data_IF_035230806493
#
_entry.id   IF_035230806493
#
_cell.length_a   1.000
_cell.length_b   1.000
_cell.length_c   1.000
_cell.angle_alpha   90.00
_cell.angle_beta   90.00
_cell.angle_gamma   90.00
#
_symmetry.space_group_name_H-M   'P 1'
#
loop_
_entity.id
_entity.type
_entity.pdbx_description
1 polymer ?
#
# COMPACT_ATOMS: atom_id res chain seq x y z
N UNK A 1 17.71 13.77 7.11
CA UNK A 1 16.48 12.73 7.84
C UNK A 1 17.77 11.38 7.70
N UNK A 2 17.97 11.21 8.75
CA UNK A 2 19.10 9.90 9.04
C UNK A 2 18.27 8.60 9.20
N UNK A 3 17.93 7.92 7.94
CA UNK A 3 17.22 6.40 8.01
C UNK A 3 18.39 5.82 9.14
N UNK A 4 17.46 5.46 9.91
CA UNK A 4 18.47 4.77 11.27
C UNK A 4 17.89 3.05 10.90
N UNK A 5 18.30 2.60 9.93
CA UNK A 5 18.10 0.74 9.39
C UNK A 5 18.85 0.25 10.11
N UNK A 6 17.92 -1.00 10.70
CA UNK A 6 18.60 -2.40 11.45
C UNK A 6 19.65 -2.30 11.58
N UNK A 7 20.63 -3.00 12.34
CA UNK A 7 21.79 -3.41 11.45
C UNK A 7 21.22 -4.82 11.32
N UNK A 8 20.87 -5.74 12.20
CA UNK A 8 20.88 -6.72 11.82
C UNK A 8 19.51 -7.15 10.46
N UNK A 9 18.83 -6.41 9.54
CA UNK A 9 18.57 -6.01 8.27
C UNK A 9 19.31 -6.07 7.44
N UNK A 10 20.73 -5.30 7.80
CA UNK A 10 22.01 -5.08 7.01
C UNK A 10 22.35 -6.03 6.67
N UNK A 11 22.65 -6.71 7.98
CA UNK A 11 23.51 -8.04 7.55
C UNK A 11 23.01 -8.65 6.66
N UNK A 12 21.41 -9.15 6.72
CA UNK A 12 20.21 -9.97 6.33
C UNK A 12 20.74 -9.80 4.81
N UNK A 13 20.24 -8.73 4.43
CA UNK A 13 20.69 -7.58 2.94
C UNK A 13 21.94 -8.17 2.46
N UNK A 14 23.01 -7.79 2.96
CA UNK A 14 24.54 -8.11 2.42
C UNK A 14 24.75 -9.74 2.75
N UNK A 15 24.59 -10.45 3.56
CA UNK A 15 24.80 -12.26 3.17
C UNK A 15 23.66 -12.27 1.78
N UNK A 16 22.31 -11.87 1.88
CA UNK A 16 21.98 -12.34 0.32
C UNK A 16 22.26 -11.94 -0.95
N UNK A 17 22.97 -10.90 -0.92
CA UNK A 17 23.10 -9.76 -1.70
C UNK A 17 24.88 -10.79 -2.45
N UNK A 18 25.61 -11.77 -1.24
CA UNK A 18 26.92 -12.13 -1.64
C UNK A 18 27.12 -12.99 -2.33
N UNK A 19 25.27 -13.52 -1.87
CA UNK A 19 25.17 -15.15 -2.23
C UNK A 19 24.32 -15.31 -3.77
N UNK A 20 24.26 -16.61 -4.05
CA UNK A 20 23.93 -17.45 -5.34
C UNK A 20 22.67 -16.38 -5.81
N UNK A 21 21.93 -16.16 -4.41
CA UNK A 21 20.49 -15.49 -4.57
C UNK A 21 20.66 -14.20 -4.64
N UNK A 22 21.53 -13.52 -4.51
CA UNK A 22 21.21 -12.08 -4.88
C UNK A 22 20.91 -11.42 -6.08
N UNK A 23 20.44 -12.12 -7.21
CA UNK A 23 19.19 -11.80 -8.41
C UNK A 23 17.90 -11.93 -7.65
N UNK A 24 17.48 -12.86 -7.11
CA UNK A 24 16.10 -12.51 -6.44
C UNK A 24 16.30 -11.82 -5.35
N UNK A 25 16.85 -11.48 -4.48
CA UNK A 25 16.66 -9.89 -3.83
C UNK A 25 16.72 -8.64 -4.60
N UNK A 26 17.76 -8.72 -5.64
CA UNK A 26 17.40 -7.66 -7.12
C UNK A 26 16.12 -7.49 -7.54
N UNK A 27 15.71 -8.89 -7.45
CA UNK A 27 14.18 -8.91 -8.72
C UNK A 27 13.08 -8.60 -6.75
N UNK A 28 13.27 -9.10 -5.88
CA UNK A 28 12.28 -8.85 -5.03
C UNK A 28 11.70 -6.99 -4.56
N UNK A 29 13.11 -6.22 -4.53
CA UNK A 29 13.46 -4.88 -4.20
C UNK A 29 13.05 -4.26 -5.68
N UNK A 30 13.28 -5.06 -6.81
CA UNK A 30 12.71 -3.84 -7.98
C UNK A 30 10.93 -4.59 -8.16
N UNK A 31 10.44 -5.42 -7.30
CA UNK A 31 9.26 -5.78 -7.37
C UNK A 31 8.25 -4.70 -6.65
N UNK A 32 9.02 -5.04 -5.41
CA UNK A 32 8.25 -3.73 -4.01
C UNK A 32 8.67 -2.49 -4.40
N UNK A 33 8.95 -1.77 -5.48
CA UNK A 33 9.83 -0.62 -5.65
C UNK A 33 9.08 -0.52 -7.38
N UNK A 34 8.23 -1.39 -8.27
CA UNK A 34 7.71 -1.22 -9.48
C UNK A 34 6.47 -1.23 -9.21
N UNK A 35 6.35 -0.03 -7.66
CA UNK A 35 4.84 0.67 -7.87
C UNK A 35 4.95 1.54 -8.93
N UNK A 36 4.93 1.32 -10.09
CA UNK A 36 4.44 2.94 -10.87
C UNK A 36 3.09 2.58 -10.33
N UNK A 37 2.49 3.67 -9.77
CA UNK A 37 1.21 4.30 -9.84
C UNK A 37 0.84 4.75 -8.52
N UNK A 38 -0.02 5.92 -8.75
CA UNK A 38 0.55 6.68 -7.61
C UNK A 38 -0.19 6.89 -6.15
N UNK A 39 -0.14 6.76 -5.22
CA UNK A 39 -0.35 6.37 -3.87
C UNK A 39 -1.43 7.72 -4.02
N UNK A 40 -2.70 7.13 -3.23
CA UNK A 40 -3.23 7.88 -3.06
C UNK A 40 -3.71 9.13 -3.60
N UNK A 41 -4.38 9.59 -3.99
CA UNK A 41 -4.20 11.15 -4.21
C UNK A 41 -4.83 12.08 -3.66
N UNK A 42 -4.68 13.39 -3.17
CA UNK A 42 -6.00 14.31 -2.06
C UNK A 42 -6.81 13.68 -2.05
N UNK A 43 -7.64 13.53 -3.41
CA UNK A 43 -8.93 13.31 -3.49
C UNK A 43 -9.63 11.48 -3.17
N UNK A 44 -8.50 11.36 -3.58
CA UNK A 44 -8.94 9.79 -2.65
C UNK A 44 -8.83 9.67 -1.24
N UNK A 45 -7.81 10.28 -0.75
CA UNK A 45 -7.77 10.62 0.96
C UNK A 45 -8.72 11.17 1.34
N UNK A 46 -9.08 12.61 1.00
CA UNK A 46 -10.51 12.76 0.98
C UNK A 46 -11.84 12.00 1.12
N UNK A 47 -11.94 11.73 -0.17
CA UNK A 47 -12.91 10.48 -0.25
C UNK A 47 -13.10 9.36 1.09
N UNK A 48 -11.85 8.71 1.19
CA UNK A 48 -11.30 7.83 2.35
C UNK A 48 -12.07 8.93 3.78
N UNK A 49 -12.33 10.16 3.79
CA UNK A 49 -12.34 10.66 5.29
C UNK A 49 -13.81 10.57 5.39
N UNK A 50 -14.20 11.67 4.17
CA UNK A 50 -15.44 11.12 4.01
C UNK A 50 -16.57 10.45 4.29
N UNK A 51 -15.82 8.89 3.39
CA UNK A 51 -16.57 7.60 3.71
C UNK A 51 -16.72 6.55 4.99
N UNK A 52 -15.75 7.63 6.10
CA UNK A 52 -15.26 7.17 7.61
C UNK A 52 -16.06 8.10 8.45
N UNK A 53 -16.72 9.37 8.05
CA UNK A 53 -17.07 10.16 8.73
C UNK A 53 -19.44 9.63 9.02
N UNK A 54 -19.17 9.17 7.45
CA UNK A 54 -20.86 8.62 6.96
C UNK A 54 -20.83 7.69 7.54
N UNK A 55 -19.62 6.85 8.05
CA UNK A 55 -19.61 5.42 8.58
C UNK A 55 -20.52 5.67 9.97
N UNK A 56 -19.56 6.78 10.62
CA UNK A 56 -19.33 6.56 12.26
C UNK A 56 -21.11 8.09 12.56
N UNK A 57 -21.18 8.51 11.34
CA UNK A 57 -22.91 9.01 11.41
C UNK A 57 -23.76 7.93 11.47
N UNK A 58 -23.71 6.80 10.79
CA UNK A 58 -24.68 6.09 10.06
C UNK A 58 -25.01 6.26 8.73
N UNK A 59 -24.54 7.09 7.94
CA UNK A 59 -24.72 7.18 6.90
C UNK A 59 -24.23 6.06 6.07
N UNK A 60 -24.89 5.01 6.51
CA UNK A 60 -24.31 3.80 5.17
C UNK A 60 -25.56 3.33 4.39
N UNK A 61 -25.04 2.81 3.00
CA UNK A 61 -26.23 2.53 2.80
C UNK A 61 -25.78 0.76 2.13
N UNK A 62 -27.01 -0.50 2.25
CA UNK A 62 -26.57 -1.65 1.59
C UNK A 62 -26.28 -1.39 0.14
N UNK A 63 -25.37 -2.83 -0.15
CA UNK A 63 -24.86 -3.14 -1.14
C UNK A 63 -26.50 -2.93 -1.91
N UNK A 64 -27.35 -4.12 -1.79
CA UNK A 64 -28.29 -3.93 -2.47
C UNK A 64 -29.12 -2.34 -3.08
N UNK A 65 -28.95 -1.56 -1.87
CA UNK A 65 -29.54 -0.47 -2.43
C UNK A 65 -28.44 0.64 -3.32
N UNK A 66 -27.21 -0.09 -3.02
CA UNK A 66 -26.00 0.93 -3.47
C UNK A 66 -26.11 0.25 -5.39
N UNK A 67 -26.27 -0.66 -5.74
CA UNK A 67 -26.33 -1.40 -6.81
C UNK A 67 -27.66 -0.95 -7.47
N UNK A 68 -28.88 -0.82 -7.04
CA UNK A 68 -30.22 -0.30 -7.13
C UNK A 68 -29.88 1.21 -7.97
N UNK A 69 -29.12 1.73 -7.00
CA UNK A 69 -28.79 3.27 -7.44
C UNK A 69 -27.81 3.34 -8.92
N UNK A 70 -26.90 2.43 -8.57
CA UNK A 70 -26.17 2.13 -10.09
C UNK A 70 -26.84 1.65 -11.28
N UNK A 71 -27.66 1.24 -11.01
CA UNK A 71 -28.24 0.04 -12.26
C UNK A 71 -27.64 -1.25 -12.49
N UNK A 72 -26.90 -1.77 -11.57
CA UNK A 72 -25.95 -2.74 -11.63
C UNK A 72 -26.39 -4.13 -11.18
#
# INVERSE_FOLDING_TARGET
MKINIDEQLLFMIHTIYQGPDSHALRKFVEFLYEQEDELLTDDDWTAIQEGREDVAQGRVISLDEYEKARGL
#
